data_IF_655958520567
#
_entry.id   IF_655958520567
#
_cell.length_a   1.000
_cell.length_b   1.000
_cell.length_c   1.000
_cell.angle_alpha   90.00
_cell.angle_beta   90.00
_cell.angle_gamma   90.00
#
_symmetry.space_group_name_H-M   'P 1'
#
loop_
_entity.id
_entity.type
_entity.pdbx_description
1 polymer ?
#
# COMPACT_ATOMS: atom_id res chain seq x y z
N UNK A 1 -20.68 19.83 7.70
CA UNK A 1 -19.72 19.68 7.55
C UNK A 1 -18.87 18.51 8.38
N UNK A 2 -18.89 18.94 10.14
CA UNK A 2 -18.08 17.80 10.46
C UNK A 2 -19.03 16.31 10.66
N UNK A 3 -20.04 16.11 11.02
CA UNK A 3 -20.69 15.00 10.90
C UNK A 3 -20.30 14.01 9.45
N UNK A 4 -20.09 14.65 8.24
CA UNK A 4 -19.31 14.18 6.64
C UNK A 4 -18.31 13.86 7.00
N UNK A 5 -17.58 14.67 6.97
CA UNK A 5 -16.15 13.94 7.73
C UNK A 5 -15.64 12.98 8.53
N UNK A 6 -17.11 12.97 9.88
CA UNK A 6 -16.67 12.21 10.71
C UNK A 6 -17.16 10.71 9.66
N UNK A 7 -17.90 10.15 9.06
CA UNK A 7 -19.14 9.36 8.04
C UNK A 7 -17.73 8.70 7.24
N UNK A 8 -17.53 9.96 6.55
CA UNK A 8 -15.96 9.01 5.62
C UNK A 8 -14.89 8.97 6.26
N UNK A 9 -14.34 9.71 7.47
CA UNK A 9 -13.36 8.84 7.95
C UNK A 9 -13.16 7.62 9.10
N UNK A 10 -15.19 7.20 8.73
CA UNK A 10 -14.87 6.20 9.71
C UNK A 10 -15.83 5.11 8.60
N UNK A 11 -16.13 5.11 7.29
CA UNK A 11 -16.72 4.41 6.43
C UNK A 11 -15.96 3.51 6.32
N UNK A 12 -16.50 2.26 6.74
CA UNK A 12 -16.41 0.92 6.28
C UNK A 12 -16.52 -0.47 4.66
N UNK A 13 -18.03 0.95 4.45
CA UNK A 13 -18.35 0.64 3.16
C UNK A 13 -18.89 1.05 2.15
N UNK A 14 -19.13 1.42 0.72
CA UNK A 14 -19.70 2.51 -0.42
C UNK A 14 -20.92 2.77 0.08
N UNK A 15 -21.55 2.38 0.69
CA UNK A 15 -22.76 2.61 0.99
C UNK A 15 -22.91 4.14 1.93
N UNK A 16 -21.74 3.63 2.83
CA UNK A 16 -21.66 4.95 4.25
C UNK A 16 -21.15 6.33 3.32
N UNK A 17 -19.74 6.01 2.21
CA UNK A 17 -19.75 7.29 1.69
C UNK A 17 -20.46 7.84 0.65
N UNK A 18 -20.76 7.03 0.04
CA UNK A 18 -22.86 7.19 -0.63
C UNK A 18 -23.47 8.21 0.36
N UNK A 19 -23.88 7.70 1.17
CA UNK A 19 -24.32 8.89 2.02
C UNK A 19 -23.82 9.85 2.29
N UNK A 20 -22.52 9.83 2.17
CA UNK A 20 -21.67 11.36 2.90
C UNK A 20 -21.98 11.72 1.63
N UNK A 21 -21.86 11.46 0.72
CA UNK A 21 -21.90 12.12 -0.41
C UNK A 21 -23.36 12.68 -1.14
N UNK A 22 -24.63 12.20 -0.62
CA UNK A 22 -26.07 12.59 -0.90
C UNK A 22 -25.85 13.81 -0.25
N UNK A 23 -25.38 14.05 1.24
CA UNK A 23 -24.96 14.56 2.40
C UNK A 23 -24.34 16.49 1.82
N UNK A 24 -23.57 16.16 0.66
CA UNK A 24 -23.40 17.27 0.22
C UNK A 24 -23.39 17.84 -0.59
N UNK A 25 -24.53 17.04 -1.01
CA UNK A 25 -25.64 17.89 -2.28
C UNK A 25 -26.60 18.76 -1.90
N UNK A 26 -26.87 18.68 -0.42
CA UNK A 26 -27.81 19.06 0.47
C UNK A 26 -26.77 20.93 1.04
N UNK A 27 -25.92 20.76 0.59
CA UNK A 27 -25.14 21.83 1.56
C UNK A 27 -25.36 23.42 0.67
N UNK A 28 -25.21 24.35 1.41
CA UNK A 28 -25.15 25.62 0.94
C UNK A 28 -24.14 25.73 -0.14
N UNK A 29 -24.29 26.63 -1.76
CA UNK A 29 -22.89 27.11 -2.32
C UNK A 29 -22.24 27.98 -1.79
N UNK A 30 -21.06 27.60 -2.04
CA UNK A 30 -19.48 28.63 -1.56
C UNK A 30 -19.52 29.66 -2.14
N UNK A 31 -20.02 30.84 -1.26
CA UNK A 31 -19.63 31.92 -2.40
C UNK A 31 -18.37 32.32 -2.96
N UNK A 32 -18.53 32.79 -3.76
CA UNK A 32 -16.88 33.15 -4.66
C UNK A 32 -17.31 34.73 -4.75
N UNK A 33 -16.11 35.31 -4.91
CA UNK A 33 -15.64 36.93 -4.91
C UNK A 33 -15.79 37.45 -6.61
N UNK A 34 -16.40 36.22 -7.62
CA UNK A 34 -16.96 36.60 -8.77
C UNK A 34 -17.51 35.37 -9.34
N UNK A 35 -18.86 35.77 -9.66
CA UNK A 35 -19.95 34.82 -10.90
C UNK A 35 -20.85 33.93 -9.11
N UNK A 36 -21.57 33.12 -9.64
CA UNK A 36 -22.25 32.55 -9.10
C UNK A 36 -22.06 31.69 -7.94
N UNK A 37 -22.43 31.02 -6.64
CA UNK A 37 -21.92 29.90 -5.88
C UNK A 37 -21.52 29.10 -6.16
N UNK A 38 -20.48 27.96 -5.49
CA UNK A 38 -19.37 27.02 -5.80
C UNK A 38 -20.42 25.73 -5.28
N UNK A 39 -20.89 25.18 -5.90
CA UNK A 39 -21.19 23.73 -4.83
C UNK A 39 -20.03 23.01 -4.31
N UNK A 40 -20.71 22.83 -3.31
CA UNK A 40 -19.85 22.53 -2.11
C UNK A 40 -19.30 21.80 -2.46
N UNK A 41 -19.76 20.23 -2.94
CA UNK A 41 -18.46 19.13 -3.46
C UNK A 41 -17.66 19.67 -4.12
N UNK A 42 -17.31 20.55 -4.54
CA UNK A 42 -16.27 21.01 -5.73
C UNK A 42 -14.98 21.01 -4.96
N UNK A 43 -15.16 21.51 -3.73
CA UNK A 43 -14.43 22.39 -2.91
C UNK A 43 -14.10 20.66 -1.84
N UNK A 44 -15.02 20.02 -1.63
CA UNK A 44 -15.13 19.49 -0.35
C UNK A 44 -14.59 17.84 -0.59
N UNK A 45 -15.03 17.26 -2.08
CA UNK A 45 -14.46 15.84 -2.29
C UNK A 45 -13.33 15.73 -1.74
N UNK A 46 -12.25 16.64 -2.55
CA UNK A 46 -10.92 16.41 -2.52
C UNK A 46 -10.19 16.31 -0.92
N UNK A 47 -10.95 16.57 0.12
CA UNK A 47 -10.52 16.34 1.18
C UNK A 47 -11.28 15.60 1.73
N UNK A 48 -12.47 15.00 1.36
CA UNK A 48 -13.17 13.98 1.62
C UNK A 48 -12.02 12.52 1.10
N UNK A 49 -11.84 12.56 -0.37
CA UNK A 49 -10.78 11.86 -0.49
C UNK A 49 -9.90 11.13 0.45
N UNK A 50 -9.16 12.41 1.14
CA UNK A 50 -7.62 12.13 1.83
C UNK A 50 -8.73 12.03 3.46
N UNK A 51 -9.48 11.82 3.76
CA UNK A 51 -9.96 11.23 5.34
C UNK A 51 -10.50 10.17 4.42
N UNK A 52 -10.80 9.22 3.97
CA UNK A 52 -11.16 8.33 3.17
C UNK A 52 -10.29 7.08 3.19
N UNK A 53 -10.21 6.03 4.50
CA UNK A 53 -9.16 5.17 4.75
C UNK A 53 -9.28 4.39 3.66
N UNK A 54 -9.88 3.81 3.10
CA UNK A 54 -10.32 3.17 1.95
C UNK A 54 -9.71 4.12 0.45
N UNK A 55 -9.51 4.97 0.63
CA UNK A 55 -9.25 5.82 -0.96
C UNK A 55 -10.44 5.16 -2.17
N UNK A 56 -11.52 5.16 -1.29
CA UNK A 56 -12.52 5.12 -2.55
C UNK A 56 -13.33 6.17 -2.67
N UNK A 57 -13.26 7.26 -1.72
CA UNK A 57 -13.86 8.43 -1.77
C UNK A 57 -13.66 8.83 -3.11
N UNK A 58 -14.09 9.70 -4.64
CA UNK A 58 -14.14 9.92 -5.61
C UNK A 58 -13.50 11.29 -5.78
N UNK A 59 -12.62 11.78 -6.09
CA UNK A 59 -13.12 13.58 -6.38
C UNK A 59 -13.77 14.31 -7.24
N UNK A 60 -15.14 14.55 -6.74
CA UNK A 60 -15.80 15.67 -7.68
C UNK A 60 -15.41 17.17 -7.81
N UNK A 61 -14.51 17.73 -8.42
CA UNK A 61 -15.06 19.30 -8.71
C UNK A 61 -14.95 19.75 -10.07
N UNK A 62 -14.43 21.17 -10.29
CA UNK A 62 -14.46 21.84 -11.72
C UNK A 62 -13.78 22.00 -12.15
N UNK A 63 -12.43 20.85 -11.98
CA UNK A 63 -11.62 20.67 -12.84
C UNK A 63 -11.78 19.72 -14.35
N UNK A 64 -11.36 20.56 -15.51
CA UNK A 64 -11.99 20.09 -17.02
C UNK A 64 -11.71 18.70 -16.96
N UNK A 65 -10.63 17.83 -16.60
CA UNK A 65 -10.63 16.73 -16.66
C UNK A 65 -11.63 15.82 -15.87
N UNK A 66 -11.79 16.35 -14.52
CA UNK A 66 -13.08 15.34 -13.78
C UNK A 66 -14.40 15.60 -14.76
N UNK A 67 -14.78 17.08 -15.37
CA UNK A 67 -15.67 17.17 -15.92
C UNK A 67 -15.77 16.14 -17.02
N UNK A 68 -15.02 16.17 -17.90
CA UNK A 68 -14.33 15.56 -18.97
C UNK A 68 -14.93 13.60 -18.67
N UNK A 69 -14.35 13.69 -17.91
CA UNK A 69 -14.75 11.81 -16.91
C UNK A 69 -16.27 12.00 -16.81
N UNK A 70 -16.48 12.68 -16.14
CA UNK A 70 -18.33 12.78 -15.64
C UNK A 70 -18.69 13.05 -17.08
N UNK A 71 -18.46 13.68 -18.14
CA UNK A 71 -19.04 13.78 -19.14
C UNK A 71 -19.29 12.49 -19.88
N UNK A 72 -17.97 11.83 -20.44
CA UNK A 72 -18.00 9.95 -20.99
C UNK A 72 -18.66 9.46 -19.88
N UNK A 73 -18.96 9.42 -18.72
CA UNK A 73 -19.53 8.47 -18.06
C UNK A 73 -21.05 9.02 -18.18
N UNK A 74 -21.61 9.98 -18.30
CA UNK A 74 -22.83 10.64 -18.81
C UNK A 74 -23.45 11.09 -17.79
N UNK A 75 -22.77 11.67 -16.64
CA UNK A 75 -22.94 11.60 -15.30
C UNK A 75 -22.71 13.48 -15.00
N UNK A 76 -22.17 14.03 -15.68
CA UNK A 76 -21.93 15.73 -16.06
C UNK A 76 -23.58 16.18 -15.22
N UNK A 77 -24.25 16.68 -15.36
CA UNK A 77 -25.33 16.63 -15.02
C UNK A 77 -26.51 16.12 -14.12
N UNK A 78 -25.48 14.89 -13.50
CA UNK A 78 -26.31 13.95 -12.38
C UNK A 78 -25.78 14.55 -11.02
N UNK A 79 -26.75 13.70 -9.88
CA UNK A 79 -26.38 14.08 -8.84
C UNK A 79 -24.98 14.13 -7.90
N UNK A 80 -24.34 14.11 -7.25
CA UNK A 80 -23.87 14.28 -6.19
C UNK A 80 -23.08 12.84 -5.65
N UNK A 81 -24.22 12.24 -5.59
CA UNK A 81 -24.26 11.05 -4.83
C UNK A 81 -24.22 9.83 -6.52
N UNK A 82 -24.88 10.32 -7.54
CA UNK A 82 -24.83 9.38 -8.49
C UNK A 82 -23.35 9.97 -9.29
N UNK A 83 -23.12 10.52 -9.27
CA UNK A 83 -21.57 10.81 -9.67
C UNK A 83 -20.87 9.72 -8.95
N UNK A 84 -20.76 10.34 -7.83
CA UNK A 84 -20.07 8.90 -6.34
C UNK A 84 -20.12 7.51 -7.06
N UNK A 85 -21.18 7.06 -7.55
CA UNK A 85 -22.05 5.59 -8.22
C UNK A 85 -20.86 5.41 -9.05
N UNK A 86 -21.04 6.23 -10.28
CA UNK A 86 -20.01 6.23 -11.33
C UNK A 86 -18.59 5.73 -11.01
N UNK A 87 -18.32 7.27 -10.41
CA UNK A 87 -16.98 7.08 -10.23
C UNK A 87 -16.29 5.44 -9.12
N UNK A 88 -17.18 5.83 -8.39
CA UNK A 88 -16.64 4.43 -7.81
C UNK A 88 -16.89 3.00 -8.38
N UNK A 89 -17.64 2.70 -9.11
CA UNK A 89 -17.75 1.66 -10.06
C UNK A 89 -16.71 1.53 -11.03
N UNK A 90 -15.72 2.15 -11.10
CA UNK A 90 -14.12 2.46 -11.96
C UNK A 90 -13.34 1.66 -11.10
N UNK A 91 -13.14 2.06 -9.54
CA UNK A 91 -12.49 1.77 -8.81
C UNK A 91 -12.33 0.07 -8.76
N UNK A 92 -11.15 -0.48 -8.86
CA UNK A 92 -11.19 -1.44 -9.36
C UNK A 92 -10.85 -1.85 -10.56
N UNK A 93 -11.12 -1.34 -11.43
CA UNK A 93 -11.41 -1.89 -12.99
C UNK A 93 -10.12 -1.24 -13.61
N UNK A 94 -9.59 -2.26 -14.60
CA UNK A 94 -8.31 -1.72 -15.45
C UNK A 94 -7.48 -0.72 -15.24
N UNK A 95 -6.66 -0.72 -14.57
CA UNK A 95 -5.39 0.13 -14.00
C UNK A 95 -6.16 1.82 -13.07
N UNK A 96 -7.39 1.63 -12.73
CA UNK A 96 -7.68 2.25 -11.53
C UNK A 96 -7.61 1.53 -9.98
N UNK A 97 -7.08 1.64 -9.33
CA UNK A 97 -6.74 1.43 -8.20
C UNK A 97 -7.59 1.76 -6.67
N UNK A 98 -7.73 2.94 -7.21
CA UNK A 98 -8.24 3.79 -5.95
C UNK A 98 -8.50 5.19 -6.46
N UNK A 99 -9.37 6.18 -5.77
CA UNK A 99 -9.90 7.28 -5.96
C UNK A 99 -8.94 8.27 -6.57
N UNK A 100 -8.10 8.03 -5.94
CA UNK A 100 -6.51 9.07 -6.35
C UNK A 100 -5.96 8.73 -8.02
N UNK A 101 -5.75 7.26 -7.71
CA UNK A 101 -5.52 6.80 -9.19
C UNK A 101 -6.95 7.17 -10.07
N UNK A 102 -8.13 7.48 -9.82
CA UNK A 102 -9.48 7.86 -11.09
C UNK A 102 -8.99 8.97 -10.93
N UNK A 103 -8.74 10.10 -10.66
CA UNK A 103 -8.17 11.53 -10.11
C UNK A 103 -7.17 11.89 -11.51
N UNK A 104 -6.03 11.20 -11.54
CA UNK A 104 -5.25 11.03 -12.35
C UNK A 104 -4.94 10.22 -13.70
N UNK A 105 -5.60 9.85 -13.93
CA UNK A 105 -6.11 8.58 -14.62
C UNK A 105 -6.27 9.68 -16.37
N UNK A 106 -5.43 8.82 -17.06
CA UNK A 106 -6.27 9.33 -18.34
C UNK A 106 -7.48 9.15 -18.93
N UNK A 107 -8.09 9.57 -20.15
CA UNK A 107 -9.37 8.68 -20.67
C UNK A 107 -9.49 8.22 -21.22
N UNK A 108 -8.36 7.17 -21.55
CA UNK A 108 -7.96 5.77 -22.07
C UNK A 108 -8.62 5.17 -21.07
N UNK A 109 -7.61 4.98 -20.19
CA UNK A 109 -8.22 4.54 -19.16
C UNK A 109 -9.48 4.17 -18.25
N UNK A 110 -10.09 5.49 -18.40
CA UNK A 110 -11.81 5.69 -17.74
C UNK A 110 -12.67 4.78 -19.19
N UNK A 111 -12.11 4.88 -19.97
CA UNK A 111 -13.18 4.63 -21.48
C UNK A 111 -12.95 2.93 -21.46
N UNK A 112 -11.41 2.44 -21.13
CA UNK A 112 -11.38 1.18 -20.68
C UNK A 112 -12.33 0.58 -19.98
N UNK A 113 -11.93 0.72 -18.33
CA UNK A 113 -12.58 0.56 -17.59
C UNK A 113 -14.38 0.47 -17.54
N UNK A 114 -14.77 1.26 -18.41
CA UNK A 114 -15.89 1.12 -18.57
C UNK A 114 -16.60 0.08 -19.55
N UNK A 115 -15.31 -0.32 -20.90
CA UNK A 115 -15.92 -1.37 -21.11
C UNK A 115 -15.79 -2.93 -20.84
N UNK A 116 -15.10 -2.96 -19.50
CA UNK A 116 -14.63 -3.84 -18.73
C UNK A 116 -16.28 -4.50 -17.80
N UNK A 117 -16.55 -5.73 -17.79
CA UNK A 117 -18.09 -5.90 -17.70
C UNK A 117 -17.96 -5.91 -15.94
N UNK A 118 -18.72 -5.26 -15.36
CA UNK A 118 -18.98 -4.79 -14.02
C UNK A 118 -19.19 -6.23 -13.37
N UNK A 119 -17.92 -7.10 -12.54
CA UNK A 119 -17.55 -7.67 -11.59
C UNK A 119 -18.94 -7.30 -10.55
N UNK A 120 -19.93 -8.33 -10.62
CA UNK A 120 -21.16 -7.27 -9.60
C UNK A 120 -20.26 -7.67 -8.39
N UNK A 121 -21.00 -6.70 -7.40
CA UNK A 121 -20.53 -6.91 -6.50
C UNK A 121 -21.20 -7.91 -5.65
N UNK A 122 -20.16 -8.75 -5.10
CA UNK A 122 -20.55 -9.85 -4.51
C UNK A 122 -19.98 -9.38 -2.95
N UNK A 123 -20.58 -9.42 -2.29
CA UNK A 123 -20.43 -9.59 -0.79
C UNK A 123 -18.87 -10.60 -0.32
N UNK A 124 -18.69 -10.43 0.23
CA UNK A 124 -17.13 -10.82 0.00
C UNK A 124 -17.42 -12.33 0.65
N UNK A 125 -17.07 -13.00 -0.80
CA UNK A 125 -16.73 -14.78 -0.50
C UNK A 125 -15.62 -14.78 -0.13
N UNK A 126 -15.54 -15.04 1.05
CA UNK A 126 -14.83 -16.29 1.94
C UNK A 126 -14.37 -17.23 0.50
N UNK A 127 -13.70 -16.74 0.10
CA UNK A 127 -12.71 -17.59 -0.92
C UNK A 127 -12.04 -18.05 0.11
N UNK A 128 -12.23 -19.68 -0.43
CA UNK A 128 -11.62 -20.45 0.43
C UNK A 128 -9.90 -20.26 0.32
N UNK A 129 -9.32 -19.94 1.14
CA UNK A 129 -7.87 -19.02 1.64
C UNK A 129 -7.06 -20.32 0.31
N UNK A 130 -6.04 -19.36 -0.33
CA UNK A 130 -5.61 -19.58 -1.54
C UNK A 130 -4.15 -18.86 -1.06
N UNK A 131 -3.17 -19.81 0.00
CA UNK A 131 -2.26 -18.99 0.81
C UNK A 131 -1.67 -17.79 -0.37
N UNK A 132 -1.71 -16.84 0.29
CA UNK A 132 -0.88 -15.41 -0.57
C UNK A 132 0.76 -15.65 -0.41
N UNK A 133 1.31 -16.53 0.51
CA UNK A 133 2.34 -16.70 1.03
C UNK A 133 3.33 -18.39 0.22
N UNK A 134 4.30 -18.33 -0.05
CA UNK A 134 4.87 -19.80 0.17
C UNK A 134 5.87 -19.77 0.87
N UNK A 135 6.25 -20.93 0.86
CA UNK A 135 7.72 -20.92 2.03
C UNK A 135 8.72 -20.55 1.41
N UNK A 136 9.92 -19.76 2.21
CA UNK A 136 11.17 -19.10 1.50
C UNK A 136 11.72 -20.08 0.68
N UNK A 137 11.85 -20.19 -0.51
CA UNK A 137 12.61 -20.78 -1.37
C UNK A 137 14.25 -20.94 -1.34
N UNK A 138 14.82 -22.28 -1.57
CA UNK A 138 16.35 -21.80 -1.80
C UNK A 138 16.42 -21.28 -3.01
N UNK A 139 17.67 -20.00 -3.30
CA UNK A 139 17.92 -19.53 -4.72
C UNK A 139 19.45 -20.32 -4.11
N UNK A 140 19.93 -20.59 -6.23
CA UNK A 140 21.30 -21.51 -5.87
C UNK A 140 21.97 -20.29 -6.12
N UNK A 141 22.97 -20.39 -5.28
CA UNK A 141 24.33 -19.22 -4.19
C UNK A 141 25.68 -19.64 -4.76
N UNK A 142 26.04 -20.52 -5.59
CA UNK A 142 27.37 -21.12 -6.01
C UNK A 142 28.65 -19.81 -6.17
N UNK A 143 29.62 -19.97 -5.29
CA UNK A 143 30.08 -18.68 -5.13
C UNK A 143 29.75 -17.63 -3.87
N UNK A 144 29.89 -17.63 -2.45
CA UNK A 144 30.27 -16.96 -1.53
C UNK A 144 32.21 -16.66 -1.52
N UNK A 145 32.35 -15.58 -2.43
CA UNK A 145 33.81 -15.06 -1.58
C UNK A 145 33.09 -13.48 -1.91
N UNK A 146 33.41 -12.91 -0.55
CA UNK A 146 33.04 -11.49 -0.66
C UNK A 146 34.03 -10.27 -0.82
N UNK A 147 34.08 -9.71 -1.88
CA UNK A 147 34.66 -8.74 -2.37
C UNK A 147 34.36 -7.56 -2.13
N UNK A 148 34.67 -6.35 -1.86
CA UNK A 148 34.15 -4.64 -2.13
C UNK A 148 34.69 -4.25 -3.08
N UNK A 149 33.52 -3.71 -3.75
CA UNK A 149 33.60 -3.17 -5.03
C UNK A 149 33.65 -3.10 -6.88
N UNK A 150 33.38 -2.43 -7.59
CA UNK A 150 31.86 -1.94 -8.19
C UNK A 150 31.33 -2.15 -9.34
N UNK A 151 30.48 -2.37 -9.36
CA UNK A 151 29.62 -2.61 -11.17
C UNK A 151 28.36 -3.49 -11.64
N UNK A 152 27.58 -2.50 -10.72
CA UNK A 152 25.65 -3.44 -11.01
C UNK A 152 25.69 -4.88 -11.24
N UNK A 153 26.41 -5.85 -11.31
CA UNK A 153 26.05 -7.01 -11.22
C UNK A 153 26.19 -7.50 -10.08
N UNK A 154 26.77 -6.97 -8.86
CA UNK A 154 26.56 -8.04 -7.76
C UNK A 154 25.16 -7.44 -6.56
N UNK A 155 24.44 -6.87 -6.98
CA UNK A 155 23.36 -6.57 -6.28
C UNK A 155 22.08 -7.25 -6.16
N UNK A 156 22.11 -8.31 -6.90
CA UNK A 156 21.18 -9.36 -7.20
C UNK A 156 21.34 -10.52 -6.39
N UNK A 157 22.76 -10.57 -6.75
CA UNK A 157 23.54 -11.88 -5.69
C UNK A 157 23.42 -11.71 -4.25
N UNK A 158 24.01 -10.75 -3.36
CA UNK A 158 23.93 -10.15 -2.40
C UNK A 158 22.30 -10.48 -1.58
N UNK A 159 21.40 -9.95 -2.40
CA UNK A 159 20.01 -10.15 -1.86
C UNK A 159 19.85 -11.19 -2.34
N UNK A 160 20.23 -11.87 -2.82
CA UNK A 160 20.04 -13.71 -2.72
C UNK A 160 20.22 -13.95 -1.28
N UNK A 161 21.99 -14.28 -1.09
CA UNK A 161 22.48 -14.42 -0.12
C UNK A 161 21.62 -13.98 1.45
N UNK A 162 21.59 -12.56 1.08
CA UNK A 162 20.75 -12.25 2.27
C UNK A 162 19.51 -13.10 2.86
N UNK A 163 18.69 -13.06 1.60
CA UNK A 163 17.85 -13.68 1.90
C UNK A 163 17.85 -15.45 2.45
N UNK A 164 18.50 -15.76 1.94
CA UNK A 164 19.47 -17.37 2.19
C UNK A 164 19.40 -17.87 3.67
N UNK A 165 20.83 -16.55 3.93
CA UNK A 165 20.96 -16.25 5.24
C UNK A 165 19.99 -16.11 6.13
N UNK A 166 19.12 -15.62 6.06
CA UNK A 166 17.67 -15.17 6.85
C UNK A 166 17.11 -16.63 7.01
N UNK A 167 16.91 -17.19 5.92
CA UNK A 167 16.27 -18.55 5.80
C UNK A 167 16.79 -19.60 6.63
N UNK A 168 17.85 -19.75 6.44
CA UNK A 168 18.83 -20.36 7.13
C UNK A 168 19.17 -20.21 9.10
N UNK A 169 19.01 -18.97 9.44
CA UNK A 169 18.60 -17.93 10.81
C UNK A 169 17.76 -18.76 11.23
N UNK A 170 16.07 -18.88 10.24
CA UNK A 170 15.49 -19.08 11.01
C UNK A 170 15.15 -20.40 11.22
N UNK A 171 15.71 -21.05 9.91
CA UNK A 171 14.97 -22.74 10.50
C UNK A 171 16.17 -23.42 11.44
N UNK A 172 17.67 -22.70 11.91
CA UNK A 172 18.03 -23.07 12.63
C UNK A 172 17.71 -22.38 13.94
N UNK A 173 16.75 -21.82 14.10
CA UNK A 173 16.24 -21.03 15.57
C UNK A 173 14.48 -21.73 15.70
N UNK A 174 13.94 -22.84 14.76
CA UNK A 174 12.74 -23.62 14.59
C UNK A 174 11.52 -22.20 14.06
N UNK A 175 12.09 -21.25 14.29
CA UNK A 175 11.25 -20.08 13.34
C UNK A 175 10.64 -20.47 11.90
N UNK A 176 8.81 -20.07 11.62
CA UNK A 176 8.23 -20.61 10.30
C UNK A 176 8.82 -19.61 9.63
N UNK A 177 9.20 -19.08 8.53
CA UNK A 177 9.22 -18.10 7.49
C UNK A 177 8.95 -18.33 6.14
N UNK A 178 7.84 -17.41 5.67
CA UNK A 178 7.32 -17.43 4.32
C UNK A 178 7.93 -16.35 3.29
N UNK A 179 7.61 -16.37 2.25
CA UNK A 179 7.70 -15.09 1.29
C UNK A 179 6.66 -15.11 0.36
N UNK A 180 6.40 -13.77 -0.05
CA UNK A 180 5.29 -13.22 -0.60
C UNK A 180 5.24 -14.01 -2.49
N UNK A 181 3.99 -14.23 -2.54
CA UNK A 181 3.69 -15.43 -4.07
C UNK A 181 3.29 -15.06 -4.76
N UNK A 182 2.76 -13.34 -4.85
CA UNK A 182 1.33 -12.42 -5.38
C UNK A 182 2.46 -11.64 -6.24
N UNK A 183 2.47 -10.85 -7.08
CA UNK A 183 3.16 -9.91 -7.97
C UNK A 183 2.67 -8.42 -6.62
N UNK A 184 1.63 -8.99 -6.52
CA UNK A 184 0.96 -7.41 -5.29
C UNK A 184 1.81 -7.60 -4.25
N UNK A 185 2.06 -8.52 -3.71
CA UNK A 185 2.52 -8.55 -2.29
C UNK A 185 4.05 -9.29 -2.35
N UNK A 186 5.15 -9.06 -3.01
CA UNK A 186 6.27 -10.04 -3.06
C UNK A 186 7.11 -9.48 -2.17
N UNK A 187 6.97 -9.27 -0.58
CA UNK A 187 7.75 -9.59 0.66
C UNK A 187 8.69 -10.31 0.36
N UNK A 188 9.97 -9.91 0.92
CA UNK A 188 11.31 -11.06 1.54
C UNK A 188 11.29 -12.42 2.07
N UNK A 189 10.52 -11.67 3.51
CA UNK A 189 10.10 -12.69 4.51
C UNK A 189 8.99 -11.82 5.49
N UNK A 190 8.16 -13.59 5.80
CA UNK A 190 7.27 -13.31 6.77
C UNK A 190 7.84 -14.39 8.01
N UNK A 191 8.34 -13.64 9.25
CA UNK A 191 8.29 -14.43 10.19
C UNK A 191 7.26 -14.55 10.92
N UNK A 192 6.57 -15.81 11.65
CA UNK A 192 5.83 -16.17 12.20
C UNK A 192 5.95 -16.28 13.39
N UNK A 193 5.41 -15.49 14.65
CA UNK A 193 4.96 -15.89 15.99
C UNK A 193 6.83 -15.83 16.44
N UNK A 194 7.52 -14.51 15.76
CA UNK A 194 8.92 -14.26 16.12
C UNK A 194 9.16 -13.81 17.49
N UNK A 195 8.15 -13.03 18.04
CA UNK A 195 7.89 -12.52 19.69
C UNK A 195 6.21 -13.46 20.11
N UNK A 196 6.83 -14.50 20.26
CA UNK A 196 5.20 -14.97 20.90
C UNK A 196 3.91 -14.84 20.15
N UNK A 197 3.32 -14.32 20.04
CA UNK A 197 1.93 -14.21 19.15
C UNK A 197 2.13 -12.89 17.92
N UNK A 198 3.52 -12.85 17.79
CA UNK A 198 3.72 -11.76 17.23
C UNK A 198 4.45 -12.20 15.63
N UNK A 199 4.17 -11.61 14.43
CA UNK A 199 4.90 -11.62 13.06
C UNK A 199 5.39 -10.82 12.62
N UNK A 200 6.94 -10.85 11.91
CA UNK A 200 7.73 -9.95 11.57
C UNK A 200 7.71 -10.05 10.43
N UNK A 201 7.13 -8.89 9.15
CA UNK A 201 7.67 -8.60 7.64
C UNK A 201 8.82 -8.19 7.75
N UNK A 202 9.86 -8.73 6.84
CA UNK A 202 11.04 -8.39 6.46
C UNK A 202 11.28 -7.55 5.26
N UNK A 203 11.87 -6.60 4.82
CA UNK A 203 12.25 -6.47 3.61
C UNK A 203 14.09 -6.34 3.86
N UNK A 204 14.56 -6.68 2.54
CA UNK A 204 16.20 -6.89 2.58
C UNK A 204 16.38 -6.30 1.53
N UNK A 205 17.39 -5.39 2.22
CA UNK A 205 18.25 -3.84 1.35
C UNK A 205 20.00 -4.24 1.41
N UNK A 206 20.36 -4.29 0.21
CA UNK A 206 21.94 -4.45 -0.06
C UNK A 206 22.84 -2.98 0.67
N UNK A 207 22.17 -2.13 0.47
CA UNK A 207 22.61 -0.74 1.49
C UNK A 207 21.79 -0.09 1.97
N UNK A 208 22.05 1.00 2.83
CA UNK A 208 21.29 1.74 4.06
C UNK A 208 21.10 3.10 3.75
N UNK A 209 21.55 3.36 2.15
CA UNK A 209 21.20 4.62 1.99
C UNK A 209 20.43 5.22 1.64
N UNK A 210 19.50 6.43 2.16
CA UNK A 210 18.30 7.11 2.40
C UNK A 210 17.11 7.08 1.31
N UNK A 211 17.46 7.23 0.41
CA UNK A 211 16.74 6.52 -0.91
C UNK A 211 15.94 4.90 -0.72
N UNK A 212 17.49 4.14 -0.30
CA UNK A 212 17.02 2.56 -0.15
C UNK A 212 15.93 2.68 0.97
N UNK A 213 16.47 3.43 1.75
CA UNK A 213 15.93 3.30 3.53
C UNK A 213 14.33 3.39 3.18
N UNK A 214 14.08 4.56 2.75
CA UNK A 214 12.58 5.42 2.29
C UNK A 214 11.94 4.17 1.68
N UNK A 215 12.68 3.53 0.31
CA UNK A 215 12.00 2.83 0.11
C UNK A 215 11.47 1.61 0.39
N UNK A 216 12.24 1.21 0.80
CA UNK A 216 11.99 0.08 1.96
C UNK A 216 10.66 0.55 2.64
N UNK A 217 10.40 1.36 3.56
CA UNK A 217 9.46 1.62 4.40
C UNK A 217 8.17 1.72 3.38
N UNK A 218 8.19 2.13 2.45
CA UNK A 218 7.41 2.23 1.56
C UNK A 218 6.86 0.79 1.31
N UNK A 219 7.92 -0.11 0.53
CA UNK A 219 7.03 -1.23 0.68
C UNK A 219 6.94 -1.96 1.66
N UNK A 220 7.25 -2.07 2.50
CA UNK A 220 6.73 -2.78 3.93
C UNK A 220 5.45 -2.58 4.37
N UNK A 221 5.09 -0.92 4.48
CA UNK A 221 4.04 -0.35 4.75
C UNK A 221 2.98 -0.99 3.30
N UNK A 222 3.51 -0.99 2.15
CA UNK A 222 2.49 -1.58 1.14
C UNK A 222 2.06 -3.17 1.55
N UNK A 223 2.97 -3.73 1.61
CA UNK A 223 2.71 -4.98 1.72
C UNK A 223 2.08 -5.76 2.92
N UNK A 224 2.64 -4.78 4.43
CA UNK A 224 1.13 -5.08 5.25
C UNK A 224 0.13 -5.19 4.85
N UNK A 225 -0.82 -4.14 4.30
CA UNK A 225 -1.73 -3.95 3.95
C UNK A 225 -2.39 -4.96 3.20
N UNK A 226 -1.91 -5.98 2.71
CA UNK A 226 -2.75 -7.12 1.67
C UNK A 226 -2.15 -8.51 2.98
N UNK A 227 -1.61 -8.75 4.05
CA UNK A 227 -1.53 -9.69 4.86
C UNK A 227 -2.58 -9.85 5.77
N UNK A 228 -2.98 -10.79 6.41
CA UNK A 228 -4.32 -11.16 6.93
C UNK A 228 -3.74 -10.69 8.59
N UNK A 229 -2.87 -11.11 9.26
CA UNK A 229 -2.69 -10.58 10.69
C UNK A 229 -2.08 -9.16 10.46
N UNK A 230 -2.63 -8.61 9.80
CA UNK A 230 -1.59 -6.85 9.91
C UNK A 230 -1.69 -6.31 11.31
N UNK A 231 -2.09 -6.28 12.26
CA UNK A 231 -2.48 -5.80 13.82
C UNK A 231 -1.48 -6.52 14.45
N UNK A 232 -0.91 -7.75 14.27
CA UNK A 232 -0.22 -8.46 14.91
C UNK A 232 1.31 -8.59 14.44
N UNK A 233 1.34 -7.86 13.07
CA UNK A 233 2.73 -8.19 12.03
C UNK A 233 3.44 -6.17 12.60
N UNK A 234 4.52 -7.09 12.98
CA UNK A 234 5.78 -5.61 12.79
C UNK A 234 6.54 -5.73 11.96
N UNK A 235 7.25 -4.71 11.19
CA UNK A 235 7.80 -4.31 10.34
C UNK A 235 9.51 -3.81 10.61
N UNK A 236 10.05 -4.53 9.76
CA UNK A 236 11.83 -4.81 9.84
C UNK A 236 12.46 -4.74 8.50
N UNK A 237 13.14 -3.75 8.49
CA UNK A 237 14.25 -3.79 7.25
C UNK A 237 15.76 -4.81 7.36
N UNK A 238 16.14 -5.37 6.92
CA UNK A 238 17.47 -6.53 7.18
C UNK A 238 18.62 -5.74 6.36
N UNK A 239 19.82 -5.35 7.02
CA UNK A 239 20.85 -4.85 5.77
C UNK A 239 22.07 -5.67 6.11
N UNK A 240 23.09 -6.14 5.72
CA UNK A 240 24.27 -6.48 5.29
C UNK A 240 25.15 -6.52 6.61
N UNK A 241 25.16 -5.26 6.81
CA UNK A 241 26.10 -4.96 8.19
C UNK A 241 25.01 -3.67 8.76
N UNK A 242 25.38 -3.33 9.98
CA UNK A 242 25.12 -2.43 10.80
C UNK A 242 24.91 -0.95 10.26
N UNK A 243 23.83 -0.30 9.86
CA UNK A 243 23.86 0.48 9.67
C UNK A 243 23.95 2.42 10.01
N UNK A 244 24.65 3.19 10.04
CA UNK A 244 25.03 4.29 10.61
C UNK A 244 23.82 4.99 10.61
N UNK A 245 24.17 6.10 12.11
CA UNK A 245 23.57 6.50 13.04
C UNK A 245 21.97 7.02 11.74
N UNK A 246 22.19 8.00 10.97
CA UNK A 246 21.02 8.49 9.89
C UNK A 246 19.85 7.34 9.99
N UNK A 247 20.18 6.28 9.48
CA UNK A 247 19.44 5.43 8.63
C UNK A 247 18.80 4.21 9.79
N UNK A 248 19.33 4.76 11.59
CA UNK A 248 18.95 4.18 12.68
C UNK A 248 17.82 5.19 13.26
N UNK A 249 18.19 6.16 13.37
CA UNK A 249 17.02 7.34 13.60
C UNK A 249 15.78 7.63 13.09
N UNK A 250 16.47 7.55 11.24
CA UNK A 250 14.88 7.60 9.87
C UNK A 250 14.08 6.32 10.50
N UNK A 251 14.52 5.04 10.84
CA UNK A 251 13.77 3.67 11.12
C UNK A 251 13.33 3.75 12.35
N UNK A 252 13.36 4.51 13.39
CA UNK A 252 13.33 4.66 14.86
C UNK A 252 12.06 5.67 14.76
N UNK A 253 11.83 6.51 13.96
CA UNK A 253 10.74 7.88 13.58
C UNK A 253 10.07 6.76 13.13
N UNK A 254 9.71 6.48 12.07
CA UNK A 254 8.75 5.46 11.56
C UNK A 254 8.18 4.35 12.32
N UNK A 255 9.20 3.69 13.18
CA UNK A 255 8.49 2.60 14.04
C UNK A 255 8.57 1.59 13.07
N UNK A 256 9.29 1.19 12.08
CA UNK A 256 10.72 0.02 11.84
C UNK A 256 11.38 -0.47 12.43
N UNK A 257 11.38 -1.39 12.54
CA UNK A 257 12.95 -2.28 13.07
C UNK A 257 14.18 -2.72 12.49
N UNK A 258 15.31 -2.20 12.85
CA UNK A 258 16.29 -2.46 12.24
C UNK A 258 17.41 -3.74 12.44
N UNK A 259 17.24 -4.65 11.28
CA UNK A 259 17.84 -5.78 11.49
C UNK A 259 19.43 -5.88 10.85
N UNK A 260 20.25 -6.22 11.10
CA UNK A 260 21.48 -6.49 10.25
C UNK A 260 22.30 -7.85 11.12
N UNK A 261 23.16 -8.54 9.99
CA UNK A 261 23.90 -9.49 9.96
C UNK A 261 24.97 -9.32 10.61
N UNK A 262 25.60 -10.28 11.24
CA UNK A 262 27.24 -10.65 11.38
C UNK A 262 28.14 -10.55 10.22
N UNK A 263 29.22 -9.91 10.44
CA UNK A 263 30.32 -10.29 9.37
C UNK A 263 30.16 -11.09 8.08
N UNK A 264 29.42 -12.79 8.86
CA UNK A 264 29.80 -13.69 8.84
C UNK A 264 28.16 -13.98 8.15
N UNK A 265 27.09 -13.70 7.78
CA UNK A 265 25.69 -13.68 7.46
C UNK A 265 25.14 -14.77 8.59
N UNK A 266 26.11 -15.56 9.79
CA UNK A 266 25.33 -16.43 10.21
C UNK A 266 24.94 -16.00 12.13
N UNK A 267 24.56 -14.49 12.19
CA UNK A 267 23.73 -14.58 12.86
C UNK A 267 23.03 -12.87 12.60
N UNK A 268 21.71 -12.43 13.12
CA UNK A 268 20.64 -11.22 12.75
C UNK A 268 20.59 -10.82 14.02
N UNK A 269 21.42 -9.61 13.88
CA UNK A 269 21.05 -8.65 15.43
C UNK A 269 19.76 -7.90 15.37
N UNK A 270 19.27 -7.61 16.09
CA UNK A 270 17.58 -6.81 16.52
C UNK A 270 16.53 -7.62 16.13
N UNK A 271 16.78 -8.93 16.05
CA UNK A 271 15.67 -9.97 16.09
C UNK A 271 15.04 -10.69 17.33
N UNK A 272 16.06 -10.39 18.43
CA UNK A 272 16.12 -11.19 19.86
C UNK A 272 16.01 -9.96 21.18
N UNK A 273 16.22 -8.94 20.47
CA UNK A 273 16.52 -7.71 21.22
C UNK A 273 15.10 -7.31 21.83
N UNK A 274 13.90 -7.87 21.89
CA UNK A 274 12.45 -7.81 22.97
C UNK A 274 12.72 -8.53 23.96
#
# INVERSE_FOLDING_TARGET
MAKIAKIVASASSDRQLRKAYAMLEHLPPLPRRSGGGMPAAALLTPMLACLDQRRRAPIINSRAAVQEKLQVLGLRFATVSEQFDGFVNLIGQVGIRDAFDLDTSDMAVVVAALKAKPRSQAEPRRTSVTRVTRTLDERDDADVEFFRQPGSVTMPRLHHTMTNALRSFCEAHGMAVEQGSKQECMFDALIHEYDGDRHLLVEVKTDSEQPTCRLAVGQLFDYRRQIEDRARTDLAVLFPVKPGARAKAFFEDVGVRLLWFNKDMTAVTGLNEA
#
